data_IF_471987734866
#
_entry.id   IF_471987734866
#
_cell.length_a   1.000
_cell.length_b   1.000
_cell.length_c   1.000
_cell.angle_alpha   90.00
_cell.angle_beta   90.00
_cell.angle_gamma   90.00
#
_symmetry.space_group_name_H-M   'P 1'
#
loop_
_entity.id
_entity.type
_entity.pdbx_description
1 polymer ?
#
# COMPACT_ATOMS: atom_id res chain seq x y z
N UNK A 1 -47.40 38.42 -50.32
CA UNK A 1 -46.63 37.60 -51.44
C UNK A 1 -45.26 37.86 -50.27
N UNK A 2 -45.61 36.07 -49.79
CA UNK A 2 -45.93 34.72 -49.99
C UNK A 2 -45.51 33.62 -48.80
N UNK A 3 -46.10 33.04 -48.14
CA UNK A 3 -46.53 31.18 -48.29
C UNK A 3 -45.27 30.84 -48.11
N UNK A 4 -45.18 29.32 -47.43
CA UNK A 4 -45.87 28.49 -46.78
C UNK A 4 -45.00 27.91 -45.50
N UNK A 5 -45.48 27.30 -44.47
CA UNK A 5 -46.72 26.63 -44.35
C UNK A 5 -45.91 25.15 -44.77
N UNK A 6 -45.16 23.94 -43.73
CA UNK A 6 -45.89 22.69 -43.36
C UNK A 6 -45.12 21.60 -44.02
N UNK A 7 -44.77 20.74 -43.75
CA UNK A 7 -45.38 19.61 -42.78
C UNK A 7 -44.27 18.16 -42.46
N UNK A 8 -44.45 17.76 -40.92
CA UNK A 8 -44.44 16.16 -41.03
C UNK A 8 -43.34 15.19 -40.76
N UNK A 9 -43.09 14.56 -40.00
CA UNK A 9 -42.71 13.36 -39.55
C UNK A 9 -41.81 12.29 -40.42
N UNK A 10 -40.37 11.81 -39.72
CA UNK A 10 -40.96 10.20 -39.25
C UNK A 10 -39.71 10.26 -38.21
N UNK A 11 -39.85 8.99 -37.69
CA UNK A 11 -39.42 7.87 -36.68
C UNK A 11 -38.67 6.80 -37.08
N UNK A 12 -37.31 6.92 -37.05
CA UNK A 12 -36.18 5.80 -36.58
C UNK A 12 -34.39 6.30 -36.48
N UNK A 13 -33.66 5.39 -35.90
CA UNK A 13 -33.40 4.71 -34.85
C UNK A 13 -32.01 4.40 -34.94
N UNK A 14 -32.00 4.38 -33.16
CA UNK A 14 -30.70 4.12 -33.00
C UNK A 14 -29.62 3.44 -33.77
N UNK A 15 -28.15 4.10 -33.52
CA UNK A 15 -26.82 3.29 -33.44
C UNK A 15 -26.26 4.71 -33.34
N UNK A 16 -25.26 4.30 -32.13
CA UNK A 16 -24.44 5.20 -31.57
C UNK A 16 -23.80 4.06 -30.48
N UNK A 17 -22.79 3.40 -30.85
CA UNK A 17 -21.78 1.86 -30.51
C UNK A 17 -20.68 1.85 -31.30
N UNK A 18 -20.30 3.10 -31.68
CA UNK A 18 -19.75 2.51 -32.96
C UNK A 18 -18.15 3.46 -33.19
N UNK A 19 -18.98 4.52 -33.10
CA UNK A 19 -17.62 5.43 -33.14
C UNK A 19 -16.73 6.34 -31.71
N UNK A 20 -16.88 5.39 -30.69
CA UNK A 20 -16.38 5.53 -29.73
C UNK A 20 -15.26 4.66 -29.94
N UNK A 21 -15.30 3.77 -30.89
CA UNK A 21 -13.81 2.78 -30.68
C UNK A 21 -13.01 2.78 -31.80
N UNK A 22 -13.23 3.49 -32.73
CA UNK A 22 -11.67 4.47 -33.67
C UNK A 22 -11.03 5.40 -32.84
N UNK A 23 -11.14 6.24 -31.99
CA UNK A 23 -10.29 6.99 -31.58
C UNK A 23 -9.97 6.25 -30.92
N UNK A 24 -9.85 5.73 -29.80
CA UNK A 24 -8.93 4.52 -29.00
C UNK A 24 -7.81 3.62 -30.18
N UNK A 25 -7.80 3.28 -31.08
CA UNK A 25 -7.19 2.92 -31.88
C UNK A 25 -5.92 3.40 -32.50
N UNK A 26 -6.33 4.95 -32.66
CA UNK A 26 -5.37 6.09 -32.89
C UNK A 26 -4.44 6.21 -32.16
N UNK A 27 -4.38 6.55 -30.72
CA UNK A 27 -3.70 6.89 -29.42
C UNK A 27 -2.81 5.50 -29.23
N UNK A 28 -3.10 4.49 -29.65
CA UNK A 28 -2.16 2.90 -29.55
C UNK A 28 -1.05 3.03 -30.61
N UNK A 29 -1.65 3.38 -32.22
CA UNK A 29 -0.25 3.75 -32.61
C UNK A 29 0.85 4.52 -32.40
N UNK A 30 0.51 5.95 -31.56
CA UNK A 30 1.44 6.98 -31.28
C UNK A 30 2.27 6.53 -29.89
N UNK A 31 2.54 5.28 -29.04
CA UNK A 31 2.39 4.64 -28.23
C UNK A 31 4.00 3.69 -28.96
N UNK A 32 4.16 3.44 -29.88
CA UNK A 32 4.72 2.18 -30.32
C UNK A 32 5.72 2.81 -31.42
N UNK A 33 5.95 4.14 -31.67
CA UNK A 33 7.28 4.94 -32.16
C UNK A 33 8.34 5.36 -31.11
N UNK A 34 8.24 5.19 -30.02
CA UNK A 34 9.66 6.09 -29.71
C UNK A 34 10.35 4.62 -28.83
N UNK A 35 10.31 3.80 -29.15
CA UNK A 35 11.06 2.49 -28.44
C UNK A 35 12.38 1.97 -30.21
N UNK A 36 12.86 3.05 -30.34
CA UNK A 36 13.67 2.20 -30.88
C UNK A 36 15.16 2.87 -30.70
N UNK A 37 16.11 2.41 -29.85
CA UNK A 37 17.73 2.25 -29.89
C UNK A 37 18.26 0.36 -29.75
N UNK A 38 19.21 0.41 -30.11
CA UNK A 38 19.43 -0.67 -30.32
C UNK A 38 19.93 -1.34 -29.53
N UNK A 39 20.00 -2.72 -29.00
CA UNK A 39 20.49 -3.58 -28.11
C UNK A 39 22.30 -4.22 -29.02
N UNK A 40 23.15 -3.79 -28.24
CA UNK A 40 24.17 -4.54 -28.72
C UNK A 40 24.46 -6.22 -27.88
N UNK A 41 24.43 -6.96 -29.08
CA UNK A 41 24.57 -8.68 -28.46
C UNK A 41 25.95 -8.91 -28.16
N UNK A 42 26.43 -9.28 -26.96
CA UNK A 42 27.53 -10.24 -26.59
C UNK A 42 27.24 -11.81 -25.67
N UNK A 43 27.61 -12.72 -26.73
CA UNK A 43 27.39 -14.13 -26.44
C UNK A 43 28.85 -14.37 -25.94
N UNK A 44 28.46 -14.99 -25.00
CA UNK A 44 29.89 -15.86 -24.41
C UNK A 44 29.56 -17.41 -23.43
N UNK A 45 29.88 -18.37 -24.34
CA UNK A 45 29.38 -19.59 -23.65
C UNK A 45 30.66 -20.15 -22.48
N UNK A 46 30.64 -20.86 -21.62
CA UNK A 46 31.53 -21.73 -20.88
C UNK A 46 31.10 -22.91 -20.07
N UNK A 47 30.90 -24.10 -20.57
CA UNK A 47 31.22 -25.50 -20.45
C UNK A 47 30.93 -25.81 -18.48
N UNK A 48 30.12 -27.03 -18.45
CA UNK A 48 30.04 -27.64 -18.01
C UNK A 48 31.55 -28.20 -17.58
N UNK A 49 31.82 -28.81 -16.25
CA UNK A 49 32.69 -29.74 -15.47
C UNK A 49 32.64 -29.77 -13.98
N UNK A 50 32.56 -31.58 -13.42
CA UNK A 50 32.13 -31.81 -12.70
C UNK A 50 32.91 -32.42 -11.42
N UNK A 51 32.67 -33.27 -10.49
CA UNK A 51 33.44 -33.86 -9.24
C UNK A 51 33.63 -33.16 -8.11
N UNK A 52 33.48 -33.33 -6.89
CA UNK A 52 33.03 -34.78 -6.17
C UNK A 52 32.92 -34.34 -5.09
N UNK A 53 32.16 -35.65 -3.87
CA UNK A 53 31.76 -35.92 -3.14
C UNK A 53 32.06 -35.66 -1.52
N UNK A 54 31.36 -35.49 0.05
CA UNK A 54 31.55 -35.97 0.79
C UNK A 54 30.47 -36.38 1.64
N UNK A 55 30.35 -37.53 2.32
CA UNK A 55 29.64 -38.10 2.75
C UNK A 55 29.57 -38.23 4.77
N UNK A 56 28.83 -39.01 5.08
CA UNK A 56 29.04 -39.27 6.36
C UNK A 56 28.19 -38.73 7.74
N UNK A 57 27.41 -39.64 8.94
CA UNK A 57 26.68 -40.59 9.03
C UNK A 57 25.46 -40.47 9.95
N UNK A 58 24.44 -41.08 9.57
CA UNK A 58 23.38 -42.23 10.59
C UNK A 58 23.08 -41.30 11.98
N UNK A 59 21.85 -42.29 12.06
CA UNK A 59 21.30 -43.01 13.16
C UNK A 59 19.73 -43.47 12.66
N UNK A 60 19.61 -44.62 13.09
CA UNK A 60 18.16 -45.55 12.56
C UNK A 60 17.79 -45.51 14.13
N UNK A 61 16.33 -46.13 14.27
CA UNK A 61 15.10 -46.92 15.05
C UNK A 61 15.54 -47.28 15.80
N UNK A 62 14.33 -47.21 16.48
CA UNK A 62 13.93 -48.78 17.60
C UNK A 62 12.44 -48.60 17.67
N UNK A 63 11.50 -49.91 17.43
CA UNK A 63 9.93 -50.05 17.61
C UNK A 63 10.00 -50.21 18.68
N UNK A 64 8.61 -50.51 19.11
CA UNK A 64 8.07 -51.31 19.70
C UNK A 64 6.44 -50.93 19.97
N UNK A 65 5.18 -51.27 20.64
CA UNK A 65 3.98 -52.62 19.72
C UNK A 65 2.93 -52.68 20.57
N UNK A 66 1.99 -53.01 19.24
CA UNK A 66 0.37 -52.90 19.61
C UNK A 66 -0.01 -54.47 20.25
N UNK A 67 -0.86 -54.52 21.23
CA UNK A 67 -1.87 -55.33 20.61
C UNK A 67 -3.35 -55.17 21.31
N UNK A 68 -4.59 -54.98 20.27
CA UNK A 68 -5.18 -55.54 20.17
C UNK A 68 -6.82 -55.61 20.93
N UNK A 69 -7.87 -55.57 20.64
CA UNK A 69 -9.16 -56.52 21.09
C UNK A 69 -10.58 -55.58 21.35
N UNK A 70 -11.51 -56.02 21.40
CA UNK A 70 -12.63 -55.68 21.06
C UNK A 70 -14.09 -55.53 21.81
N UNK A 71 -15.56 -55.23 21.22
CA UNK A 71 -16.13 -53.95 20.85
C UNK A 71 -17.15 -53.84 22.15
N UNK A 72 -18.46 -53.15 21.76
CA UNK A 72 -19.43 -52.92 21.90
C UNK A 72 -20.26 -52.21 21.10
N UNK A 73 -21.38 -52.34 20.73
CA UNK A 73 -22.63 -51.74 20.16
C UNK A 73 -24.01 -51.33 21.48
N UNK A 74 -24.49 -50.90 21.22
CA UNK A 74 -26.34 -50.51 21.58
C UNK A 74 -26.46 -49.18 20.81
N UNK A 75 -27.65 -49.39 21.00
CA UNK A 75 -28.41 -48.33 19.91
C UNK A 75 -29.34 -47.64 21.04
N UNK A 76 -30.00 -46.14 20.27
CA UNK A 76 -31.22 -45.62 19.98
C UNK A 76 -31.14 -44.28 20.08
N UNK A 77 -31.81 -44.24 18.94
CA UNK A 77 -33.25 -42.46 19.28
C UNK A 77 -33.07 -41.37 19.06
N UNK A 78 -33.00 -40.71 17.99
CA UNK A 78 -34.15 -39.49 17.76
C UNK A 78 -33.63 -38.65 18.73
N UNK A 79 -33.50 -37.45 17.99
CA UNK A 79 -33.20 -36.01 18.77
C UNK A 79 -33.68 -34.99 17.19
N UNK A 80 -34.80 -34.55 17.00
CA UNK A 80 -35.19 -33.84 15.70
C UNK A 80 -34.78 -31.89 15.93
N UNK A 81 -33.38 -31.71 15.30
CA UNK A 81 -33.48 -30.60 15.49
C UNK A 81 -33.63 -29.72 14.17
N UNK A 82 -34.19 -28.77 13.77
CA UNK A 82 -34.06 -28.61 12.09
C UNK A 82 -32.74 -27.67 12.32
N UNK A 83 -32.17 -27.93 11.51
CA UNK A 83 -30.74 -26.87 10.95
C UNK A 83 -31.43 -26.20 9.52
N UNK A 84 -32.00 -24.76 10.02
CA UNK A 84 -32.31 -24.05 9.03
C UNK A 84 -30.99 -24.19 8.15
N UNK A 85 -30.62 -24.47 7.30
CA UNK A 85 -29.50 -24.74 6.22
C UNK A 85 -29.55 -23.30 5.59
N UNK A 86 -28.77 -22.54 5.93
CA UNK A 86 -28.62 -20.99 5.19
C UNK A 86 -27.45 -21.56 4.06
N UNK A 87 -28.29 -21.81 2.99
CA UNK A 87 -28.18 -21.92 1.30
C UNK A 87 -26.54 -21.25 1.83
N UNK A 88 -25.09 -22.34 1.40
CA UNK A 88 -24.17 -21.74 1.59
C UNK A 88 -23.76 -20.93 0.37
N UNK A 89 -23.86 -19.49 0.39
CA UNK A 89 -22.92 -18.88 -0.63
C UNK A 89 -22.32 -19.49 -1.60
N UNK A 90 -22.45 -19.70 -2.82
CA UNK A 90 -21.62 -20.27 -3.66
C UNK A 90 -20.11 -20.08 -3.75
N UNK A 91 -19.93 -18.82 -3.80
CA UNK A 91 -19.05 -18.05 -3.61
C UNK A 91 -17.90 -18.58 -1.96
N UNK A 92 -18.14 -18.68 -0.56
CA UNK A 92 -17.89 -19.75 0.47
C UNK A 92 -17.47 -20.47 -0.01
N UNK A 93 -18.15 -21.64 -1.19
CA UNK A 93 -17.78 -23.05 -1.27
C UNK A 93 -16.50 -22.77 -1.95
N UNK A 94 -16.24 -22.26 -3.43
CA UNK A 94 -15.01 -21.52 -3.99
C UNK A 94 -13.80 -21.54 -2.89
N UNK A 95 -14.00 -20.05 -2.58
CA UNK A 95 -13.38 -20.11 -1.21
C UNK A 95 -12.77 -20.86 -0.21
N UNK A 96 -13.38 -21.50 -0.02
CA UNK A 96 -12.94 -22.63 0.75
C UNK A 96 -12.23 -23.78 0.58
N UNK A 97 -11.55 -23.98 -0.53
CA UNK A 97 -10.45 -24.66 -1.27
C UNK A 97 -9.09 -24.15 -0.95
N UNK A 98 -9.01 -23.01 -0.28
CA UNK A 98 -7.56 -21.92 -0.60
C UNK A 98 -7.18 -22.54 0.61
N UNK A 99 -6.08 -23.18 0.50
CA UNK A 99 -5.25 -23.54 1.76
C UNK A 99 -4.22 -22.07 2.41
N UNK A 100 -4.42 -21.81 4.25
CA UNK A 100 -4.29 -20.79 4.50
C UNK A 100 -2.96 -20.22 5.05
N UNK A 101 -1.85 -20.81 4.56
CA UNK A 101 -0.69 -19.86 4.90
C UNK A 101 0.12 -18.38 4.34
N UNK A 102 -0.41 -17.70 4.46
CA UNK A 102 0.13 -16.49 4.21
C UNK A 102 -1.00 -15.46 3.59
N UNK A 103 -0.29 -14.02 3.17
CA UNK A 103 -1.32 -13.37 2.25
C UNK A 103 -1.74 -13.83 0.85
N UNK A 104 -3.36 -13.75 1.14
CA UNK A 104 -3.86 -14.14 -0.19
C UNK A 104 -3.68 -13.20 -1.66
N UNK A 105 -3.28 -13.28 -2.29
CA UNK A 105 -3.51 -12.55 -4.06
C UNK A 105 -4.43 -12.53 -4.16
N UNK A 106 -4.96 -11.40 -5.03
CA UNK A 106 -6.68 -10.74 -5.23
C UNK A 106 -6.72 -11.71 -6.95
N UNK A 107 -5.43 -11.55 -7.41
CA UNK A 107 -5.80 -12.62 -9.17
C UNK A 107 -6.32 -13.94 -9.00
N UNK A 108 -5.79 -14.47 -7.81
CA UNK A 108 -6.02 -16.44 -7.19
C UNK A 108 -7.87 -15.91 -7.26
N UNK A 109 -8.20 -15.16 -6.07
CA UNK A 109 -9.77 -14.72 -5.73
C UNK A 109 -10.58 -14.63 -7.67
N UNK A 110 -9.83 -13.19 -8.07
CA UNK A 110 -10.81 -12.91 -9.11
C UNK A 110 -11.56 -14.48 -10.23
N UNK A 111 -10.43 -14.87 -10.36
CA UNK A 111 -10.49 -16.15 -11.33
C UNK A 111 -11.34 -17.01 -10.92
N UNK A 112 -11.88 -17.39 -9.10
CA UNK A 112 -12.88 -18.08 -8.70
C UNK A 112 -13.96 -17.01 -8.89
N UNK A 113 -13.88 -16.10 -8.47
CA UNK A 113 -15.26 -15.51 -8.29
C UNK A 113 -16.30 -15.33 -9.49
N UNK A 114 -15.35 -15.32 -10.44
CA UNK A 114 -16.52 -15.28 -12.01
C UNK A 114 -16.22 -13.19 -11.97
N UNK A 115 -17.16 -12.68 -12.71
CA UNK A 115 -17.08 -11.76 -12.90
C UNK A 115 -18.09 -10.99 -12.18
N UNK A 116 -18.46 -11.15 -10.64
CA UNK A 116 -19.60 -11.05 -9.88
C UNK A 116 -18.89 -10.76 -8.57
N UNK A 117 -18.89 -9.75 -8.04
CA UNK A 117 -18.40 -8.66 -7.03
C UNK A 117 -19.12 -9.84 -5.77
N UNK A 118 -17.79 -10.14 -4.54
CA UNK A 118 -18.36 -10.70 -3.51
C UNK A 118 -19.14 -9.73 -2.52
N UNK A 119 -20.22 -9.48 -2.43
CA UNK A 119 -20.97 -8.28 -1.71
C UNK A 119 -21.36 -9.22 -0.15
N UNK A 120 -21.63 -8.78 0.70
CA UNK A 120 -21.99 -9.71 1.86
C UNK A 120 -23.15 -8.71 3.06
N UNK A 121 -23.96 -8.85 3.23
CA UNK A 121 -24.84 -7.72 3.96
C UNK A 121 -24.17 -7.20 4.95
N UNK A 122 -23.18 -7.77 5.95
CA UNK A 122 -22.21 -6.63 6.42
C UNK A 122 -21.30 -5.04 6.11
N UNK A 123 -21.86 -5.12 4.74
CA UNK A 123 -21.32 -3.65 3.95
C UNK A 123 -22.78 -2.99 3.86
N UNK A 124 -23.79 -4.17 3.20
CA UNK A 124 -25.23 -2.82 3.70
C UNK A 124 -25.83 -2.51 5.02
N UNK A 125 -25.44 -3.13 6.19
CA UNK A 125 -25.64 -2.71 7.23
C UNK A 125 -24.54 -1.73 7.76
N UNK A 126 -23.11 -1.43 7.09
CA UNK A 126 -22.51 -0.64 7.42
C UNK A 126 -22.94 0.76 6.81
N UNK A 127 -23.65 0.74 5.93
CA UNK A 127 -24.11 2.06 4.83
C UNK A 127 -24.61 3.34 5.95
N UNK A 128 -24.36 4.74 5.71
CA UNK A 128 -25.13 5.39 6.40
C UNK A 128 -26.80 4.82 6.69
N UNK A 129 -27.28 5.13 7.89
CA UNK A 129 -28.91 5.52 8.48
C UNK A 129 -29.51 6.00 6.86
N UNK A 130 -30.59 5.35 6.24
CA UNK A 130 -31.37 5.64 5.80
C UNK A 130 -31.00 5.27 4.12
N UNK A 131 -29.86 5.29 4.19
CA UNK A 131 -29.44 4.99 2.54
C UNK A 131 -29.89 3.42 2.17
N UNK A 132 -30.36 3.44 0.55
CA UNK A 132 -30.83 2.45 0.15
C UNK A 132 -30.03 1.66 -0.60
N UNK A 133 -29.28 0.40 -0.82
CA UNK A 133 -28.28 -0.20 -1.83
C UNK A 133 -29.23 -0.59 -2.90
N UNK A 134 -28.19 -0.14 -4.21
CA UNK A 134 -28.70 -0.78 -5.64
C UNK A 134 -28.11 -1.56 -6.33
N UNK A 135 -26.90 -1.68 -6.23
CA UNK A 135 -25.92 -2.28 -6.87
C UNK A 135 -24.25 -2.23 -6.26
N UNK A 136 -23.75 -3.10 -7.10
CA UNK A 136 -21.93 -3.34 -6.80
C UNK A 136 -21.29 -3.33 -7.93
N UNK A 137 -20.67 -2.50 -8.47
CA UNK A 137 -19.71 -3.01 -9.47
C UNK A 137 -18.06 -3.07 -9.12
N UNK A 138 -17.53 -3.80 -9.74
CA UNK A 138 -16.03 -4.06 -9.78
C UNK A 138 -15.16 -2.72 -10.13
N UNK A 139 -14.63 -2.35 -9.30
CA UNK A 139 -13.96 -0.83 -9.81
C UNK A 139 -12.32 -0.87 -9.70
N UNK A 140 -11.77 -0.35 -9.89
CA UNK A 140 -10.55 -0.19 -10.26
C UNK A 140 -9.22 -1.41 -9.75
N UNK A 141 -8.05 -1.50 -10.42
CA UNK A 141 -7.82 -2.88 -9.73
C UNK A 141 -5.97 -2.24 -8.43
N UNK A 142 -6.45 -3.29 -7.36
CA UNK A 142 -5.75 -3.13 -6.24
C UNK A 142 -4.34 -4.58 -6.28
N UNK A 143 -3.63 -4.64 -6.21
CA UNK A 143 -2.62 -6.22 -6.03
C UNK A 143 -2.78 -6.82 -4.58
N UNK A 144 -3.42 -6.28 -3.89
CA UNK A 144 -4.31 -6.63 -2.36
C UNK A 144 -5.46 -6.67 -1.91
N UNK A 145 -6.36 -5.29 -2.65
CA UNK A 145 -7.75 -5.76 -1.87
C UNK A 145 -8.70 -5.99 -3.55
N UNK A 146 -10.05 -6.38 -3.24
CA UNK A 146 -11.21 -6.10 -4.67
C UNK A 146 -11.41 -4.94 -4.10
N UNK A 147 -11.94 -4.38 -5.44
CA UNK A 147 -12.43 -2.64 -5.25
C UNK A 147 -13.66 -2.70 -6.00
N UNK A 148 -14.47 -2.27 -5.49
CA UNK A 148 -16.00 -1.76 -5.54
C UNK A 148 -16.55 -0.26 -6.15
N UNK A 149 -17.22 -0.24 -6.60
CA UNK A 149 -18.29 1.31 -6.29
C UNK A 149 -19.77 0.67 -6.16
N UNK A 150 -19.92 1.20 -5.25
CA UNK A 150 -21.54 0.37 -4.58
C UNK A 150 -22.26 1.88 -4.77
N UNK A 151 -23.34 1.28 -5.26
CA UNK A 151 -24.24 2.52 -5.90
C UNK A 151 -25.70 2.82 -5.03
N UNK A 152 -26.20 3.60 -4.20
CA UNK A 152 -27.45 3.91 -3.04
C UNK A 152 -28.07 5.15 -3.72
N UNK A 153 -28.80 5.03 -2.63
CA UNK A 153 -30.27 6.15 -2.88
C UNK A 153 -29.65 6.33 -0.87
N UNK A 154 -29.24 8.15 -1.28
CA UNK A 154 -29.80 8.40 0.18
C UNK A 154 -31.34 8.70 1.12
N UNK A 155 -31.41 9.50 1.49
CA UNK A 155 -32.73 9.47 2.58
C UNK A 155 -33.96 10.07 2.10
N UNK A 156 -32.90 11.22 1.09
CA UNK A 156 -34.05 12.24 -0.02
C UNK A 156 -33.95 11.28 -1.42
N UNK A 157 -33.44 9.83 -1.50
CA UNK A 157 -33.67 9.17 -2.96
C UNK A 157 -32.60 9.95 -4.07
N UNK A 158 -31.64 11.03 -3.55
CA UNK A 158 -30.19 11.14 -4.33
C UNK A 158 -29.47 9.62 -4.95
N UNK A 159 -28.96 9.56 -5.94
CA UNK A 159 -27.55 9.00 -5.98
C UNK A 159 -26.55 9.08 -5.16
N UNK A 160 -25.85 8.32 -4.29
CA UNK A 160 -24.66 8.73 -3.66
C UNK A 160 -24.15 7.27 -3.36
N UNK A 161 -22.85 7.47 -3.97
CA UNK A 161 -21.77 6.26 -4.41
C UNK A 161 -20.92 6.24 -3.39
N UNK A 162 -20.54 4.78 -3.21
CA UNK A 162 -19.32 4.61 -2.20
C UNK A 162 -18.48 3.47 -2.65
N UNK A 163 -17.06 4.20 -1.87
CA UNK A 163 -15.83 3.12 -2.57
C UNK A 163 -15.87 1.74 -1.21
N UNK A 164 -15.70 0.04 -1.87
CA UNK A 164 -15.69 -0.58 -1.15
C UNK A 164 -14.51 -1.55 -1.25
N UNK A 165 -13.22 -1.53 0.14
CA UNK A 165 -12.32 -2.45 -0.38
C UNK A 165 -12.65 -4.19 0.95
N UNK A 166 -12.28 -5.18 0.38
CA UNK A 166 -12.77 -6.28 0.56
C UNK A 166 -11.14 -6.84 0.27
N UNK A 167 -10.46 -7.85 1.43
CA UNK A 167 -9.60 -8.21 1.68
C UNK A 167 -9.97 -9.38 2.59
N UNK A 168 -8.62 -10.37 2.43
CA UNK A 168 -8.89 -11.62 3.25
C UNK A 168 -8.16 -12.03 4.41
N UNK A 169 -8.20 -13.28 5.16
CA UNK A 169 -7.43 -13.22 6.30
C UNK A 169 -7.46 -12.25 7.42
N UNK A 170 -6.35 -12.83 8.67
CA UNK A 170 -6.20 -11.92 9.10
C UNK A 170 -4.91 -10.72 9.19
N UNK A 171 -4.28 -11.18 8.03
CA UNK A 171 -3.31 -9.77 7.24
C UNK A 171 -4.56 -8.95 6.51
N UNK A 172 -5.35 -8.86 5.99
CA UNK A 172 -6.67 -8.54 5.53
C UNK A 172 -7.25 -7.44 6.37
N UNK A 173 -7.36 -7.74 7.66
CA UNK A 173 -7.91 -7.38 8.64
C UNK A 173 -6.87 -6.40 9.22
N UNK A 174 -6.08 -6.51 9.36
CA UNK A 174 -4.88 -5.82 9.76
C UNK A 174 -5.01 -4.10 9.08
N UNK A 175 -4.81 -4.31 7.77
CA UNK A 175 -4.86 -3.89 6.49
C UNK A 175 -5.99 -2.51 6.39
N UNK A 176 -6.87 -3.25 6.44
CA UNK A 176 -8.15 -2.64 6.13
C UNK A 176 -8.67 -1.69 7.74
N UNK A 177 -8.21 -2.36 8.47
CA UNK A 177 -8.82 -1.36 9.78
C UNK A 177 -7.41 -0.89 9.91
N UNK A 178 -6.59 -0.93 9.97
CA UNK A 178 -5.24 0.37 10.13
C UNK A 178 -5.59 1.11 8.61
N UNK A 179 -5.89 1.08 7.47
CA UNK A 179 -6.78 2.16 6.92
C UNK A 179 -7.90 2.83 7.04
N UNK A 180 -8.57 2.32 7.71
CA UNK A 180 -10.10 2.76 8.12
C UNK A 180 -9.89 3.61 9.08
N UNK A 181 -8.62 3.43 10.41
CA UNK A 181 -8.37 3.97 11.62
C UNK A 181 -7.68 5.43 11.15
N UNK A 182 -6.71 5.42 10.29
CA UNK A 182 -5.72 6.34 9.44
C UNK A 182 -6.90 7.21 8.85
N UNK A 183 -7.85 6.85 8.04
CA UNK A 183 -8.52 7.79 7.47
C UNK A 183 -9.50 8.33 8.20
N UNK A 184 -9.87 8.08 9.28
CA UNK A 184 -10.84 8.47 10.79
C UNK A 184 -10.27 9.68 10.83
N UNK A 185 -8.59 9.28 11.59
CA UNK A 185 -7.80 10.19 12.19
C UNK A 185 -7.53 10.99 11.44
N UNK A 186 -7.20 11.49 10.17
CA UNK A 186 -6.99 12.36 8.98
C UNK A 186 -8.59 13.10 8.59
N UNK A 187 -9.19 12.51 8.40
CA UNK A 187 -10.62 13.27 7.99
C UNK A 187 -11.25 14.08 9.51
N UNK A 188 -10.88 13.59 10.62
CA UNK A 188 -11.24 14.50 11.70
C UNK A 188 -10.59 15.38 11.67
N UNK A 189 -9.02 15.86 11.40
CA UNK A 189 -8.39 17.46 11.04
C UNK A 189 -8.93 17.97 9.69
N UNK A 190 -9.09 17.24 8.92
CA UNK A 190 -8.80 17.78 7.41
C UNK A 190 -10.43 16.84 6.24
N UNK A 191 -11.89 17.10 6.90
CA UNK A 191 -12.63 16.37 6.53
C UNK A 191 -12.46 16.50 4.49
N UNK A 192 -12.10 16.98 3.96
CA UNK A 192 -12.01 17.29 2.62
C UNK A 192 -10.65 16.82 2.11
N UNK A 193 -9.58 16.18 2.64
CA UNK A 193 -7.92 16.28 2.45
C UNK A 193 -8.37 14.00 2.41
N UNK A 194 -9.14 13.37 2.26
CA UNK A 194 -9.46 11.87 2.55
C UNK A 194 -10.67 11.84 2.37
N UNK A 195 -11.19 10.75 1.72
CA UNK A 195 -12.71 10.19 1.48
C UNK A 195 -12.90 10.10 3.03
N UNK A 196 -14.55 10.78 3.17
CA UNK A 196 -15.11 10.25 4.30
C UNK A 196 -14.82 8.73 4.50
N UNK A 197 -14.41 8.10 6.01
CA UNK A 197 -14.68 6.76 6.15
C UNK A 197 -15.89 6.37 7.13
N UNK A 198 -16.59 5.82 6.14
CA UNK A 198 -17.49 4.87 6.69
C UNK A 198 -17.82 3.92 7.82
N UNK A 199 -16.80 2.55 7.06
CA UNK A 199 -17.12 1.69 8.04
C UNK A 199 -15.99 0.52 7.76
N UNK A 200 -15.73 0.05 8.93
CA UNK A 200 -14.58 -1.10 8.68
C UNK A 200 -15.80 -2.63 9.27
N UNK A 201 -15.25 -3.51 9.18
CA UNK A 201 -16.24 -4.62 9.75
C UNK A 201 -15.79 -5.99 8.92
N UNK A 202 -16.29 -6.82 9.77
CA UNK A 202 -16.19 -8.69 9.00
C UNK A 202 -16.95 -8.95 8.35
N UNK A 203 -17.15 -9.57 7.21
CA UNK A 203 -18.49 -10.50 6.32
C UNK A 203 -19.12 -11.38 7.50
N UNK A 204 -19.90 -11.65 7.03
CA UNK A 204 -21.15 -12.87 7.96
C UNK A 204 -20.75 -14.39 7.33
N UNK A 205 -20.23 -14.20 6.10
CA UNK A 205 -19.40 -15.25 5.06
C UNK A 205 -18.27 -15.49 6.35
N UNK A 206 -18.33 -17.09 6.68
CA UNK A 206 -17.09 -17.32 7.36
C UNK A 206 -15.88 -18.04 6.99
N UNK A 207 -15.66 -18.25 5.50
CA UNK A 207 -14.33 -18.89 5.04
C UNK A 207 -14.30 -18.39 3.51
N UNK A 208 -13.06 -17.73 3.44
CA UNK A 208 -12.16 -17.81 4.29
C UNK A 208 -12.58 -16.25 4.90
N UNK A 209 -11.97 -15.79 6.38
CA UNK A 209 -12.34 -14.66 7.10
C UNK A 209 -12.49 -13.56 5.88
N UNK A 210 -13.51 -12.31 5.64
CA UNK A 210 -13.27 -11.20 4.83
C UNK A 210 -13.72 -10.20 5.44
N UNK A 211 -12.56 -9.53 5.12
CA UNK A 211 -12.84 -7.97 5.89
C UNK A 211 -13.25 -7.21 4.42
N UNK A 212 -13.66 -5.56 5.11
CA UNK A 212 -14.00 -4.35 4.05
C UNK A 212 -13.75 -3.48 4.70
N UNK A 213 -13.66 -2.18 4.28
CA UNK A 213 -13.42 -0.80 4.32
C UNK A 213 -14.42 -0.58 3.43
N UNK A 214 -15.27 0.97 3.63
CA UNK A 214 -16.06 2.20 3.20
C UNK A 214 -15.99 2.89 2.95
N UNK A 215 -15.76 3.99 2.60
CA UNK A 215 -15.91 5.15 2.45
C UNK A 215 -15.94 5.60 1.18
N UNK A 216 -16.57 7.03 1.25
CA UNK A 216 -17.43 8.12 0.16
C UNK A 216 -16.56 7.15 -1.12
N UNK A 217 -17.54 7.53 -2.17
CA UNK A 217 -16.85 6.90 -3.33
C UNK A 217 -16.66 9.08 -3.91
N UNK A 218 -15.65 9.09 -4.66
CA UNK A 218 -14.77 10.07 -4.76
C UNK A 218 -14.54 10.02 -6.58
N UNK A 219 -14.95 10.96 -7.28
CA UNK A 219 -14.23 11.00 -8.52
C UNK A 219 -13.07 11.77 -9.01
N UNK A 220 -11.69 10.91 -9.20
CA UNK A 220 -10.32 11.73 -9.34
C UNK A 220 -9.96 11.46 -10.35
N UNK A 221 -9.22 12.68 -10.71
CA UNK A 221 -8.31 12.53 -11.66
C UNK A 221 -6.72 12.41 -10.56
N UNK A 222 -6.14 10.95 -11.29
CA UNK A 222 -5.05 10.23 -10.42
C UNK A 222 -3.38 10.57 -11.78
N UNK A 223 -3.94 10.73 -12.33
CA UNK A 223 -2.51 11.31 -13.65
C UNK A 223 -2.47 12.49 -13.49
N UNK A 224 -2.89 13.54 -13.46
CA UNK A 224 -2.19 15.30 -13.28
C UNK A 224 -1.88 15.34 -11.83
N UNK A 225 -0.32 15.70 -11.97
CA UNK A 225 0.38 16.31 -10.45
C UNK A 225 -0.49 17.04 -9.50
N UNK A 226 -0.42 17.69 -8.58
CA UNK A 226 -0.77 18.76 -7.74
C UNK A 226 -0.21 19.57 -7.84
N UNK A 227 -0.55 20.93 -7.65
CA UNK A 227 -0.05 22.07 -7.51
C UNK A 227 0.81 22.00 -6.36
N UNK A 228 2.00 22.28 -6.49
CA UNK A 228 3.27 21.62 -5.10
C UNK A 228 2.70 23.11 -4.22
N UNK A 229 2.38 24.19 -4.18
CA UNK A 229 1.94 25.22 -3.44
C UNK A 229 0.87 24.44 -2.49
N UNK A 230 -0.13 24.25 -3.27
CA UNK A 230 -1.49 24.06 -2.18
C UNK A 230 -1.57 22.91 -1.74
N UNK A 231 -0.85 21.66 -2.63
CA UNK A 231 -0.92 20.27 -2.03
C UNK A 231 0.06 20.63 -0.78
N UNK A 232 1.45 21.03 -0.43
CA UNK A 232 2.38 21.08 0.29
C UNK A 232 1.82 21.94 1.77
N UNK A 233 0.98 22.97 0.95
CA UNK A 233 0.21 23.78 2.02
C UNK A 233 -0.61 23.01 3.09
N UNK A 234 -1.62 22.57 2.34
CA UNK A 234 -2.14 21.10 3.22
C UNK A 234 -1.67 19.96 4.10
N UNK A 235 -0.83 19.36 3.32
CA UNK A 235 -0.06 18.73 4.31
C UNK A 235 0.47 18.93 5.31
N UNK A 236 1.46 20.37 5.42
CA UNK A 236 2.07 20.82 6.15
C UNK A 236 1.24 21.08 7.11
N UNK A 237 -0.28 21.38 6.99
CA UNK A 237 -1.56 21.91 7.91
C UNK A 237 -1.83 20.43 8.44
N UNK A 238 -1.90 19.61 7.64
CA UNK A 238 -2.57 18.28 8.21
C UNK A 238 -1.40 17.69 9.63
N UNK A 239 -0.01 17.80 9.36
CA UNK A 239 1.15 17.62 10.05
C UNK A 239 1.01 18.93 10.94
N UNK A 240 0.42 19.87 10.95
CA UNK A 240 0.80 20.92 12.28
C UNK A 240 -0.91 21.10 13.06
N UNK A 241 -1.70 20.50 12.14
CA UNK A 241 -3.22 20.73 13.24
C UNK A 241 -2.95 19.09 14.29
N UNK A 242 -2.40 18.24 13.59
CA UNK A 242 -2.95 16.83 14.27
C UNK A 242 -2.15 16.57 15.89
N UNK A 243 -2.98 16.12 16.49
CA UNK A 243 -2.03 16.05 18.21
C UNK A 243 -1.86 14.44 18.23
N UNK A 244 -1.11 14.29 18.80
CA UNK A 244 -0.73 12.39 19.32
C UNK A 244 -1.88 12.25 20.60
N UNK A 245 -2.67 11.36 20.60
CA UNK A 245 -3.32 11.62 21.80
C UNK A 245 -2.25 11.02 23.17
N UNK A 246 -1.34 10.34 23.15
CA UNK A 246 -0.31 10.15 24.58
C UNK A 246 0.96 11.21 24.29
N UNK A 247 1.12 12.14 23.35
CA UNK A 247 2.36 13.31 23.31
C UNK A 247 3.24 11.80 23.22
N UNK A 248 3.16 11.03 22.46
CA UNK A 248 4.24 10.10 21.77
C UNK A 248 4.37 9.46 20.53
N UNK A 249 5.26 9.55 19.94
CA UNK A 249 5.35 8.31 18.56
C UNK A 249 4.69 7.52 18.24
N UNK A 250 3.78 6.87 17.48
CA UNK A 250 2.95 5.60 17.40
C UNK A 250 1.81 5.76 17.06
N UNK A 251 1.27 4.32 17.05
CA UNK A 251 -0.66 4.41 16.49
C UNK A 251 -1.11 3.59 17.44
N UNK A 252 -2.55 4.00 17.63
CA UNK A 252 -3.33 2.79 18.30
C UNK A 252 -3.75 1.69 18.01
N UNK A 253 -3.41 1.53 16.72
CA UNK A 253 -3.83 0.10 15.62
C UNK A 253 -2.54 -0.27 15.31
N UNK A 254 -2.53 -1.58 14.90
CA UNK A 254 -1.08 -1.49 13.61
C UNK A 254 -1.64 -1.26 12.36
N UNK A 255 -1.03 -0.23 11.78
CA UNK A 255 -1.17 0.20 10.23
C UNK A 255 -0.30 -0.66 9.48
N UNK A 256 -0.34 -0.38 7.95
CA UNK A 256 0.32 -0.71 6.84
C UNK A 256 0.73 0.05 6.00
N UNK A 257 2.02 -0.25 5.13
CA UNK A 257 2.69 0.13 4.26
C UNK A 257 2.82 -0.62 3.26
N UNK A 258 1.43 -0.60 1.69
CA UNK A 258 1.18 -2.05 1.37
C UNK A 258 1.06 -2.96 2.23
N UNK A 259 1.52 -4.20 1.59
CA UNK A 259 0.95 -5.31 2.56
C UNK A 259 1.96 -5.45 3.68
N UNK A 260 2.72 -4.87 4.44
CA UNK A 260 3.74 -4.81 5.37
C UNK A 260 2.97 -3.84 6.47
N UNK A 261 2.97 -4.72 8.19
CA UNK A 261 1.99 -4.29 9.11
C UNK A 261 3.63 -3.30 9.66
N UNK A 262 3.43 -2.34 9.84
CA UNK A 262 4.40 -1.07 10.90
C UNK A 262 4.52 -1.70 11.98
N UNK A 263 5.62 -1.45 12.58
CA UNK A 263 5.66 -1.90 14.01
C UNK A 263 5.80 -0.19 14.91
N UNK A 264 4.37 0.24 14.51
CA UNK A 264 3.59 1.55 15.54
C UNK A 264 3.46 1.72 17.21
N UNK A 265 3.60 0.55 17.82
CA UNK A 265 3.86 0.82 19.18
C UNK A 265 4.27 2.22 19.67
N UNK A 266 3.41 2.16 20.79
CA UNK A 266 3.52 3.97 21.53
C UNK A 266 5.54 4.05 21.92
N UNK A 267 5.88 4.84 21.57
CA UNK A 267 7.22 5.54 22.38
C UNK A 267 7.68 7.20 21.97
N UNK A 268 7.97 6.95 22.60
CA UNK A 268 9.29 8.97 23.39
C UNK A 268 9.74 9.07 22.50
N UNK A 269 11.20 8.24 22.30
CA UNK A 269 12.26 8.69 21.21
C UNK A 269 11.89 8.28 20.07
N UNK A 270 12.14 9.50 19.22
CA UNK A 270 11.42 9.31 17.97
C UNK A 270 12.66 8.13 16.84
N UNK A 271 14.10 8.49 17.92
CA UNK A 271 15.22 7.72 17.30
C UNK A 271 14.90 6.15 17.39
N UNK A 272 14.33 5.90 18.54
CA UNK A 272 14.45 4.11 18.79
C UNK A 272 12.82 3.55 18.17
N UNK A 273 12.28 4.89 17.82
CA UNK A 273 11.01 4.19 16.95
C UNK A 273 10.79 4.27 15.52
N UNK A 274 12.00 5.09 14.76
CA UNK A 274 12.35 5.11 13.15
C UNK A 274 13.46 3.70 13.52
N UNK A 275 13.90 3.47 14.41
CA UNK A 275 15.03 2.33 14.57
C UNK A 275 13.98 0.74 14.49
N UNK A 276 12.79 1.03 15.31
CA UNK A 276 12.22 -0.20 15.68
C UNK A 276 11.26 -0.75 13.83
N UNK A 277 10.69 0.65 13.05
CA UNK A 277 10.23 0.82 11.58
C UNK A 277 11.58 -0.03 10.96
N UNK A 278 12.69 0.93 10.88
CA UNK A 278 13.37 0.26 9.79
C UNK A 278 14.18 -1.52 10.21
N UNK A 279 14.09 -1.98 11.42
CA UNK A 279 14.55 -3.25 11.66
C UNK A 279 13.31 -3.88 11.37
N UNK A 280 12.37 -3.51 11.48
CA UNK A 280 10.89 -4.52 10.98
C UNK A 280 10.89 -4.82 9.52
N UNK A 281 11.15 -3.82 8.28
CA UNK A 281 11.55 -3.45 7.35
C UNK A 281 12.81 -4.46 6.55
N UNK A 282 13.99 -4.26 7.41
CA UNK A 282 15.23 -5.17 7.30
C UNK A 282 14.81 -6.65 7.09
N UNK A 283 14.16 -6.95 8.36
CA UNK A 283 13.74 -8.22 9.01
C UNK A 283 13.01 -8.76 7.53
N UNK A 284 11.84 -7.84 6.94
CA UNK A 284 11.42 -8.86 6.04
C UNK A 284 11.88 -8.89 4.28
N UNK A 285 12.78 -7.52 4.34
CA UNK A 285 13.63 -8.11 2.66
C UNK A 285 14.46 -9.09 2.96
N UNK A 286 15.27 -9.49 4.52
CA UNK A 286 16.21 -10.66 4.36
C UNK A 286 15.44 -12.17 4.42
N UNK A 287 14.10 -12.14 5.02
CA UNK A 287 12.86 -13.21 4.78
C UNK A 287 12.32 -13.18 3.78
N UNK A 288 12.54 -12.12 2.50
CA UNK A 288 12.00 -12.12 1.19
C UNK A 288 12.99 -12.14 0.13
N UNK A 289 14.00 -11.70 0.14
CA UNK A 289 14.95 -11.58 -0.80
C UNK A 289 16.90 -11.89 -0.31
N UNK A 290 16.49 -12.60 0.96
CA UNK A 290 17.75 -13.51 1.40
C UNK A 290 18.83 -12.45 2.04
N UNK A 291 19.94 -13.52 2.06
CA UNK A 291 20.72 -12.44 3.45
C UNK A 291 22.38 -11.59 2.16
N UNK A 292 22.16 -10.69 2.56
CA UNK A 292 23.25 -9.53 1.90
C UNK A 292 24.36 -9.03 3.00
N UNK A 293 25.73 -9.64 3.15
CA UNK A 293 26.09 -9.55 4.27
C UNK A 293 26.75 -7.99 4.43
N UNK A 294 27.08 -7.71 2.94
CA UNK A 294 27.47 -5.90 3.24
C UNK A 294 25.83 -4.99 3.95
N UNK A 295 24.83 -4.99 3.15
CA UNK A 295 23.79 -4.18 4.07
C UNK A 295 23.30 -5.24 5.29
N UNK A 296 23.34 -6.02 5.51
CA UNK A 296 23.48 -6.04 6.51
C UNK A 296 24.15 -5.87 7.85
N UNK A 297 25.57 -5.60 7.59
CA UNK A 297 26.46 -4.93 7.90
C UNK A 297 26.28 -3.28 8.01
N UNK A 298 26.25 -2.46 7.22
CA UNK A 298 25.30 -1.20 7.02
C UNK A 298 24.16 -0.89 7.98
N UNK A 299 23.16 -1.87 7.24
CA UNK A 299 22.05 -1.98 8.82
C UNK A 299 22.13 -2.03 10.33
N UNK A 300 22.85 -2.66 10.46
CA UNK A 300 23.79 -2.48 11.61
C UNK A 300 24.59 -0.77 12.19
N UNK A 301 25.05 -0.58 11.37
CA UNK A 301 25.66 0.96 11.56
C UNK A 301 24.64 1.68 11.41
N UNK A 302 24.15 1.88 10.79
CA UNK A 302 22.95 2.68 10.81
C UNK A 302 22.45 2.64 11.86
N UNK A 303 21.59 1.54 12.05
CA UNK A 303 20.65 1.14 13.55
C UNK A 303 21.42 2.03 15.06
N UNK A 304 22.92 1.43 14.99
CA UNK A 304 23.53 1.40 16.23
C UNK A 304 24.26 2.95 16.21
N UNK A 305 25.21 3.88 15.55
CA UNK A 305 25.43 5.02 15.25
C UNK A 305 24.87 5.95 14.57
N UNK A 306 24.36 5.63 13.43
CA UNK A 306 23.88 6.68 12.82
C UNK A 306 22.14 7.29 12.75
N UNK A 307 21.71 6.64 13.38
CA UNK A 307 20.60 7.09 13.58
C UNK A 307 19.78 7.49 15.29
N UNK A 308 21.15 7.10 15.99
CA UNK A 308 21.27 7.41 17.54
C UNK A 308 21.76 9.37 17.19
N UNK A 309 22.41 9.33 16.45
CA UNK A 309 23.50 10.46 16.00
C UNK A 309 22.33 11.74 15.24
N UNK A 310 21.49 10.95 14.06
CA UNK A 310 21.18 11.86 13.08
C UNK A 310 19.73 12.20 13.67
N UNK A 311 19.05 11.16 14.50
CA UNK A 311 17.69 11.43 14.91
C UNK A 311 17.79 12.00 16.19
N UNK A 312 18.71 11.39 17.30
CA UNK A 312 18.96 11.21 18.60
C UNK A 312 18.70 12.91 18.87
N UNK A 313 19.31 13.75 17.95
CA UNK A 313 19.83 15.13 18.07
C UNK A 313 18.54 16.22 17.99
N UNK A 314 17.44 15.33 17.57
CA UNK A 314 16.01 15.52 17.13
C UNK A 314 15.82 16.28 18.98
N UNK A 315 15.93 15.67 19.98
CA UNK A 315 15.18 15.49 21.03
C UNK A 315 16.51 15.64 22.44
N UNK A 316 17.67 16.61 21.66
CA UNK A 316 18.44 16.90 22.59
C UNK A 316 19.02 18.50 22.78
N UNK A 317 19.90 18.79 24.03
CA UNK A 317 20.18 20.27 24.01
C UNK A 317 18.94 20.71 23.79
N UNK A 318 18.09 20.74 24.58
CA UNK A 318 16.30 21.35 24.70
C UNK A 318 15.60 21.48 23.72
N UNK A 319 15.86 20.41 22.79
CA UNK A 319 15.28 20.50 21.28
C UNK A 319 13.70 19.24 21.38
N UNK A 320 13.04 19.38 21.01
CA UNK A 320 11.41 18.61 20.82
C UNK A 320 11.27 18.99 19.63
N UNK A 321 10.82 17.93 18.95
CA UNK A 321 9.84 17.05 18.12
C UNK A 321 8.69 17.11 18.28
N UNK A 322 7.50 17.54 17.44
CA UNK A 322 6.17 17.14 17.64
C UNK A 322 5.99 15.91 17.08
N UNK A 323 5.11 14.68 18.00
CA UNK A 323 4.62 13.67 17.24
C UNK A 323 3.93 14.03 16.16
N UNK A 324 3.58 14.18 15.11
CA UNK A 324 2.86 14.51 13.85
C UNK A 324 2.05 13.28 12.99
N UNK A 325 0.72 13.49 13.07
CA UNK A 325 -0.34 12.29 11.99
C UNK A 325 0.78 12.72 10.82
N UNK A 326 1.70 11.44 10.53
CA UNK A 326 1.49 11.42 9.04
C UNK A 326 0.72 10.65 7.72
N UNK A 327 0.84 10.73 6.81
CA UNK A 327 0.01 9.30 5.85
C UNK A 327 0.92 8.28 5.88
N UNK A 328 1.83 8.12 5.81
CA UNK A 328 2.53 7.15 6.11
C UNK A 328 3.31 6.28 5.53
N UNK A 329 2.53 6.55 4.03
CA UNK A 329 2.76 5.93 2.49
C UNK A 329 2.10 7.08 1.32
N UNK A 330 3.28 8.33 1.63
CA UNK A 330 2.41 9.06 1.05
C UNK A 330 3.34 9.35 -0.61
N UNK A 331 2.99 8.79 -1.89
CA UNK A 331 3.73 9.15 -2.88
C UNK A 331 2.96 9.61 -4.22
N UNK A 332 2.73 9.96 -5.45
CA UNK A 332 2.13 10.73 -6.12
C UNK A 332 1.23 9.23 -6.16
N UNK A 333 1.19 8.14 -6.59
CA UNK A 333 0.10 6.99 -6.30
C UNK A 333 -0.82 6.87 -5.57
N UNK A 334 -0.65 7.41 -4.44
CA UNK A 334 -1.71 7.72 -3.36
C UNK A 334 -2.73 9.22 -3.27
N UNK A 335 -2.77 9.67 -4.25
CA UNK A 335 -3.28 11.29 -4.42
C UNK A 335 -4.35 10.89 -5.10
N UNK A 336 -5.07 11.73 -5.37
CA UNK A 336 -6.10 12.42 -6.74
C UNK A 336 -6.05 14.00 -6.51
N UNK A 337 -6.45 14.13 -7.61
CA UNK A 337 -7.64 15.54 -7.78
C UNK A 337 -9.08 15.52 -8.03
N UNK A 338 -9.55 16.10 -6.71
CA UNK A 338 -11.11 15.48 -6.97
C UNK A 338 -11.62 16.59 -7.81
N UNK A 339 -12.25 15.88 -8.70
CA UNK A 339 -12.82 16.38 -10.42
C UNK A 339 -13.89 17.05 -9.62
N UNK A 340 -15.03 17.10 -8.70
CA UNK A 340 -15.81 18.13 -8.48
C UNK A 340 -15.26 19.54 -8.12
N UNK A 341 -14.49 19.49 -6.92
CA UNK A 341 -13.88 20.43 -6.23
C UNK A 341 -12.38 21.33 -6.83
N UNK A 342 -11.70 20.21 -7.37
CA UNK A 342 -10.36 20.67 -7.95
C UNK A 342 -9.11 20.39 -6.75
N UNK A 343 -9.79 19.90 -5.66
CA UNK A 343 -8.77 20.43 -4.35
C UNK A 343 -7.86 18.51 -4.26
N UNK A 344 -6.73 18.42 -4.33
CA UNK A 344 -5.89 17.82 -4.12
C UNK A 344 -7.02 16.52 -2.94
N UNK A 345 -6.77 15.27 -2.80
CA UNK A 345 -7.48 14.80 -1.82
C UNK A 345 -6.58 12.73 -1.59
N UNK A 346 -6.18 12.82 -0.42
CA UNK A 346 -4.92 11.53 -0.42
C UNK A 346 -6.13 10.09 -0.28
N UNK A 347 -5.40 9.13 -0.47
CA UNK A 347 -6.34 7.92 -0.02
C UNK A 347 -5.02 6.32 0.29
N UNK A 348 -5.73 5.33 0.94
CA UNK A 348 -4.53 4.46 1.02
C UNK A 348 -3.45 4.46 2.06
N UNK A 349 -3.89 5.50 3.37
CA UNK A 349 -3.50 5.82 4.48
C UNK A 349 -3.06 5.14 5.31
N UNK A 350 -1.75 4.97 5.70
CA UNK A 350 -0.33 3.85 6.67
C UNK A 350 -0.41 4.52 8.02
N UNK A 351 -1.02 5.70 8.62
CA UNK A 351 -1.12 6.54 9.38
C UNK A 351 -0.16 6.08 10.31
N UNK A 352 0.83 6.70 10.93
CA UNK A 352 1.08 6.91 12.56
C UNK A 352 1.76 8.12 12.82
N UNK A 353 1.72 8.39 13.93
CA UNK A 353 2.13 9.65 14.47
C UNK A 353 4.08 9.80 14.73
N UNK A 354 4.72 10.41 13.45
CA UNK A 354 5.89 10.46 13.62
C UNK A 354 6.82 12.39 13.52
N UNK A 355 7.73 12.19 13.11
CA UNK A 355 8.33 13.05 12.89
C UNK A 355 7.90 13.67 11.69
N UNK A 356 7.82 14.61 11.48
CA UNK A 356 6.97 15.14 10.29
C UNK A 356 7.76 15.43 8.97
N UNK A 357 8.92 15.18 9.33
CA UNK A 357 9.80 15.02 8.01
C UNK A 357 9.81 13.72 7.03
N UNK A 358 9.48 12.32 8.01
CA UNK A 358 9.60 11.32 7.61
C UNK A 358 8.33 10.94 6.58
N UNK A 359 7.43 11.54 6.60
CA UNK A 359 6.97 11.53 5.33
C UNK A 359 7.59 11.78 3.68
N UNK A 360 8.53 13.07 3.59
CA UNK A 360 9.18 13.02 3.20
C UNK A 360 10.28 12.03 2.44
N UNK A 361 10.35 10.88 3.21
CA UNK A 361 11.01 9.64 2.98
C UNK A 361 10.87 8.95 1.83
N UNK A 362 9.09 8.34 0.99
CA UNK A 362 8.62 7.73 -0.06
C UNK A 362 9.37 9.23 -0.82
N UNK A 363 8.89 10.13 -0.61
CA UNK A 363 8.86 11.39 -2.06
C UNK A 363 10.65 11.08 -2.29
N UNK A 364 11.58 10.90 -1.40
CA UNK A 364 13.07 10.30 -2.04
C UNK A 364 13.06 8.94 -3.08
N UNK A 365 12.02 8.52 -2.62
CA UNK A 365 12.39 6.98 -3.31
C UNK A 365 12.05 7.13 -4.93
N UNK A 366 13.05 6.36 -5.82
CA UNK A 366 12.99 6.36 -7.12
C UNK A 366 11.46 5.85 -7.93
N UNK A 367 10.49 5.19 -6.96
CA UNK A 367 8.71 5.16 -7.25
C UNK A 367 8.71 6.69 -7.33
N UNK A 368 9.20 7.47 -6.59
CA UNK A 368 7.93 8.75 -6.67
C UNK A 368 9.04 9.37 -7.74
N UNK A 369 8.12 10.31 -8.92
CA UNK A 369 8.49 11.20 -9.62
C UNK A 369 8.40 12.00 -9.54
N UNK A 370 7.33 12.51 -9.48
CA UNK A 370 6.66 14.07 -9.04
C UNK A 370 7.30 15.00 -7.95
N UNK A 371 7.43 13.92 -6.68
CA UNK A 371 7.39 14.26 -5.32
C UNK A 371 9.24 14.24 -4.77
N UNK A 372 9.80 14.13 -5.45
CA UNK A 372 11.20 14.13 -5.52
C UNK A 372 11.37 15.87 -6.62
N UNK A 373 10.40 16.95 -7.31
CA UNK A 373 11.39 17.69 -8.15
C UNK A 373 11.35 18.63 -6.69
N UNK A 374 12.29 19.66 -7.41
CA UNK A 374 12.42 20.62 -6.30
C UNK A 374 11.77 21.77 -5.93
N UNK A 375 10.59 22.25 -6.84
CA UNK A 375 9.23 22.71 -6.19
C UNK A 375 8.38 22.40 -4.97
N UNK A 376 8.29 21.23 -4.96
CA UNK A 376 7.32 20.06 -4.00
C UNK A 376 8.26 20.33 -2.53
N UNK A 377 9.52 20.40 -2.65
CA UNK A 377 10.53 20.07 -1.12
C UNK A 377 10.59 21.65 -0.75
N UNK A 378 10.35 22.32 -1.66
CA UNK A 378 10.51 24.09 -1.59
C UNK A 378 9.37 24.55 -0.76
N UNK A 379 8.19 23.82 -1.57
CA UNK A 379 6.87 24.24 -1.28
C UNK A 379 6.68 23.82 0.35
N UNK A 380 6.93 22.66 0.25
CA UNK A 380 6.76 22.01 1.81
C UNK A 380 7.56 22.64 3.29
N UNK A 381 8.94 22.91 2.99
CA UNK A 381 9.80 23.49 3.64
C UNK A 381 9.16 24.51 4.12
N UNK A 382 8.60 26.16 3.18
CA UNK A 382 8.26 27.14 3.32
C UNK A 382 6.74 27.39 3.94
N UNK A 383 5.88 25.88 3.93
CA UNK A 383 4.91 25.76 4.94
C UNK A 383 5.12 25.28 6.32
N UNK A 384 6.09 24.02 6.83
CA UNK A 384 6.91 23.28 7.76
C UNK A 384 8.26 23.66 7.78
N UNK A 385 8.62 24.12 8.26
CA UNK A 385 10.49 23.96 8.63
C UNK A 385 10.75 23.11 9.01
N UNK A 386 12.12 22.84 8.13
CA UNK A 386 13.17 21.71 8.33
C UNK A 386 13.02 22.12 10.28
N UNK A 387 13.86 20.99 11.36
CA UNK A 387 13.46 20.49 12.72
C UNK A 387 15.21 20.96 12.50
N UNK A 388 15.89 21.43 13.32
CA UNK A 388 17.33 21.92 13.83
C UNK A 388 17.86 20.55 14.25
N UNK A 389 19.03 20.32 13.99
CA UNK A 389 19.95 20.77 12.78
C UNK A 389 19.46 20.85 11.36
N UNK A 390 19.25 22.69 10.60
CA UNK A 390 18.43 22.43 9.56
C UNK A 390 19.49 21.78 8.61
N UNK A 391 21.13 22.24 8.87
CA UNK A 391 21.74 21.71 7.53
C UNK A 391 21.92 19.70 7.77
N UNK A 392 21.09 19.45 7.90
CA UNK A 392 21.06 17.60 8.50
C UNK A 392 19.79 17.14 7.86
N UNK A 393 18.77 17.91 7.53
CA UNK A 393 17.48 18.03 6.78
C UNK A 393 17.33 17.00 5.63
N UNK A 394 18.45 17.02 4.41
CA UNK A 394 18.49 16.28 3.64
C UNK A 394 18.77 15.02 3.88
N UNK A 395 19.96 14.77 4.62
CA UNK A 395 20.36 13.21 5.16
C UNK A 395 19.38 12.79 6.46
N UNK A 396 17.97 13.45 7.19
CA UNK A 396 17.22 12.91 7.51
C UNK A 396 16.26 12.11 6.56
N UNK A 397 16.43 13.27 5.66
CA UNK A 397 15.05 12.36 4.70
C UNK A 397 15.95 10.97 3.66
N UNK A 398 17.25 11.00 3.45
CA UNK A 398 17.68 10.13 2.70
C UNK A 398 17.82 8.74 4.26
N UNK A 399 17.82 9.12 4.90
CA UNK A 399 17.67 7.73 6.33
C UNK A 399 16.10 7.34 6.67
N UNK A 400 15.15 8.49 6.23
CA UNK A 400 14.05 8.49 6.19
C UNK A 400 13.30 7.13 4.67
N UNK A 401 14.19 7.44 3.53
CA UNK A 401 14.00 6.85 2.59
C UNK A 401 13.93 5.35 2.85
N UNK A 402 15.40 4.83 3.70
CA UNK A 402 15.62 3.64 3.41
C UNK A 402 14.25 3.09 4.01
N UNK A 403 13.37 2.79 4.62
CA UNK A 403 12.05 1.99 5.68
C UNK A 403 11.41 2.27 3.72
N UNK A 404 11.09 3.13 3.07
CA UNK A 404 10.33 2.95 1.78
C UNK A 404 10.67 2.63 0.90
N UNK A 405 12.19 2.15 0.89
CA UNK A 405 12.88 1.70 -0.74
C UNK A 405 13.07 0.14 0.06
N UNK A 406 13.29 -0.23 1.49
CA UNK A 406 13.17 -1.57 1.64
C UNK A 406 12.34 -2.46 1.97
N UNK A 407 11.01 -1.27 2.37
CA UNK A 407 9.55 -2.19 2.02
C UNK A 407 9.31 -2.27 0.78
N UNK A 408 9.57 -1.56 -0.34
CA UNK A 408 9.10 -1.57 -1.37
C UNK A 408 9.96 -3.05 -2.21
N UNK A 409 11.32 -2.97 -1.93
CA UNK A 409 11.93 -4.29 -2.45
C UNK A 409 11.96 -5.24 -1.50
N UNK A 410 11.43 -5.87 -0.15
CA UNK A 410 10.26 -6.84 0.02
C UNK A 410 9.02 -7.27 -0.62
N UNK A 411 8.23 -5.79 -0.98
CA UNK A 411 7.51 -6.21 -1.79
C UNK A 411 7.38 -6.35 -3.29
N UNK A 412 8.65 -6.77 -3.76
CA UNK A 412 9.42 -6.23 -5.05
C UNK A 412 10.14 -7.34 -5.51
N UNK A 413 10.51 -8.59 -5.20
CA UNK A 413 11.94 -9.33 -5.48
C UNK A 413 12.59 -8.72 -6.97
N UNK A 414 13.81 -8.94 -6.54
CA UNK A 414 14.83 -8.14 -7.98
C UNK A 414 14.61 -6.67 -8.11
N UNK A 415 14.03 -6.02 -7.20
CA UNK A 415 13.99 -4.68 -7.39
C UNK A 415 15.13 -3.65 -6.91
N UNK A 416 15.61 -2.98 -7.83
CA UNK A 416 16.91 -2.17 -7.59
C UNK A 416 16.77 -1.16 -6.46
N UNK A 417 15.53 -0.93 -5.99
CA UNK A 417 15.36 0.11 -4.81
C UNK A 417 16.28 -0.50 -3.58
N UNK A 418 16.20 -2.10 -3.17
CA UNK A 418 17.11 -2.86 -2.53
C UNK A 418 18.86 -2.55 -2.45
N UNK A 419 19.29 -2.15 -3.66
CA UNK A 419 20.41 -1.95 -4.00
C UNK A 419 20.94 0.21 -3.43
N UNK A 420 19.59 0.68 -4.19
CA UNK A 420 19.70 1.74 -4.08
C UNK A 420 19.41 2.28 -2.41
N UNK A 421 18.72 1.76 -1.78
CA UNK A 421 18.28 1.51 -0.10
C UNK A 421 20.33 1.42 0.53
N UNK A 422 20.93 0.27 0.32
CA UNK A 422 22.21 0.05 0.71
C UNK A 422 22.99 1.31 -0.01
N UNK A 423 22.76 1.48 -1.51
CA UNK A 423 23.59 3.03 -1.61
C UNK A 423 23.28 4.17 -0.55
N UNK A 424 21.99 4.30 -0.30
CA UNK A 424 22.01 5.38 0.64
C UNK A 424 22.64 4.67 2.62
N UNK A 425 22.79 3.77 2.79
CA UNK A 425 23.14 3.30 3.97
C UNK A 425 24.52 4.07 3.56
N UNK A 426 25.44 3.49 2.96
CA UNK A 426 26.64 3.55 2.98
C UNK A 426 27.11 5.48 2.62
N UNK A 427 26.14 5.77 1.96
CA UNK A 427 26.44 7.59 1.83
C UNK A 427 26.44 7.96 3.79
N UNK A 428 25.27 7.10 3.97
CA UNK A 428 24.90 7.67 6.08
C UNK A 428 26.42 7.35 6.53
N UNK A 429 26.75 6.10 6.35
CA UNK A 429 28.24 5.59 7.31
C UNK A 429 28.94 6.54 6.84
N UNK A 430 29.67 6.84 6.16
CA UNK A 430 31.02 7.39 5.76
C UNK A 430 30.56 9.22 6.24
N UNK A 431 29.34 9.74 6.48
CA UNK A 431 29.53 10.85 7.05
C UNK A 431 29.16 10.81 7.95
N UNK A 432 28.52 10.12 9.00
CA UNK A 432 28.01 9.84 9.89
C UNK A 432 28.85 8.85 11.00
N UNK A 433 29.24 7.80 10.60
CA UNK A 433 29.73 6.53 11.54
C UNK A 433 30.53 5.52 10.36
N UNK A 434 32.04 6.31 9.82
CA UNK A 434 32.60 5.22 8.99
C UNK A 434 32.69 4.00 9.43
N UNK A 435 32.84 2.97 8.39
CA UNK A 435 32.84 1.55 8.62
C UNK A 435 33.23 0.79 7.64
N UNK A 436 34.24 -0.10 7.71
CA UNK A 436 35.22 -0.91 7.06
C UNK A 436 34.18 -2.36 6.45
N UNK A 437 34.39 -2.57 5.30
CA UNK A 437 33.94 -3.99 4.76
C UNK A 437 32.20 -3.75 4.31
N UNK A 438 32.29 -2.49 3.83
CA UNK A 438 31.07 -2.09 3.14
C UNK A 438 31.44 -1.40 2.40
N UNK A 439 30.62 -0.97 0.55
CA UNK A 439 30.71 -0.34 -0.54
C UNK A 439 31.12 1.09 -0.07
N UNK A 440 31.67 1.61 -0.94
CA UNK A 440 31.73 3.25 -0.67
C UNK A 440 30.33 3.90 -1.26
N UNK A 441 30.14 5.30 -1.19
CA UNK A 441 28.98 5.99 -1.33
C UNK A 441 29.03 5.92 -3.29
N UNK A 442 28.15 5.72 -4.16
CA UNK A 442 28.02 5.72 -5.26
C UNK A 442 27.31 6.74 -5.73
N UNK A 443 27.79 7.96 -6.61
CA UNK A 443 26.15 8.92 -6.70
C UNK A 443 25.33 8.63 -7.54
N UNK A 444 26.08 7.83 -8.67
CA UNK A 444 25.02 7.09 -9.94
C UNK A 444 24.27 6.30 -9.69
N UNK A 445 23.96 5.60 -8.05
CA UNK A 445 22.84 4.87 -7.79
C UNK A 445 22.03 5.33 -6.87
N UNK A 446 22.65 6.84 -6.59
CA UNK A 446 21.43 7.78 -5.63
C UNK A 446 20.13 8.64 -6.62
N UNK A 447 18.58 8.28 -6.41
CA UNK A 447 17.40 8.04 -7.47
C UNK A 447 17.76 10.02 -7.17
N UNK A 448 18.30 11.06 -6.80
CA UNK A 448 18.21 12.43 -6.96
C UNK A 448 19.31 12.98 -7.60
N UNK A 449 20.60 12.25 -7.58
CA UNK A 449 21.65 13.30 -8.44
C UNK A 449 21.63 12.69 -9.70
N UNK A 450 21.39 11.08 -9.68
CA UNK A 450 21.37 10.28 -11.33
C UNK A 450 19.76 10.38 -12.04
N UNK A 451 18.91 11.21 -11.13
CA UNK A 451 17.57 11.36 -11.73
C UNK A 451 16.98 9.88 -12.44
N UNK A 452 17.38 8.43 -11.42
CA UNK A 452 17.00 6.86 -11.83
C UNK A 452 15.49 7.04 -11.47
N UNK A 453 14.49 6.66 -11.97
CA UNK A 453 13.08 6.47 -11.90
C UNK A 453 12.46 4.73 -12.27
N UNK A 454 11.88 4.31 -11.11
CA UNK A 454 11.49 3.09 -11.48
C UNK A 454 10.10 3.28 -12.15
N UNK A 455 9.40 2.91 -12.63
CA UNK A 455 7.92 2.21 -12.59
C UNK A 455 7.58 1.30 -11.80
N UNK A 456 6.58 2.35 -10.82
CA UNK A 456 5.99 1.07 -9.67
C UNK A 456 5.28 0.21 -10.48
N UNK A 457 5.59 -1.67 -9.62
CA UNK A 457 5.22 -2.58 -10.68
C UNK A 457 3.44 -2.42 -10.51
N UNK A 458 3.11 -1.96 -11.72
CA UNK A 458 1.83 -2.11 -11.73
C UNK A 458 1.82 -3.70 -12.88
N UNK A 459 1.58 -4.85 -12.32
CA UNK A 459 2.06 -6.01 -12.76
C UNK A 459 1.48 -6.48 -13.64
N UNK A 460 2.08 -6.63 -14.78
CA UNK A 460 1.47 -7.09 -16.30
C UNK A 460 -0.51 -7.68 -15.69
N UNK A 461 -1.31 -7.25 -16.51
CA UNK A 461 -2.75 -8.26 -16.80
C UNK A 461 -3.75 -8.14 -15.60
N UNK A 462 -3.23 -6.50 -14.93
CA UNK A 462 -4.74 -5.73 -14.00
C UNK A 462 -5.06 -4.94 -15.34
N UNK A 463 -6.10 -5.45 -16.00
CA UNK A 463 -6.67 -4.38 -16.98
C UNK A 463 -7.85 -4.76 -16.94
#
# INVERSE_FOLDING_TARGET
MTENQDTVSSVEGISTSTQALSTISSAESKMQAAANIPTISRTEEVKKDGREAAAIPSMTETKLDKPLGPPFTESSQNGKDQEEQAAANPLALLLSEIDVEGPIRIKNIITLLGNEFPMDDAVIKALPQGSTYLSVAFSAVSAWTLTARVETLDLDGNQKPYFLKVAFGEHGRIMLNGEFESSKQISKIMPDFIPQPIGFGKYKTQKPATYFYLSDFVDMDVTSPPDAHNFCSRLAEMHKRSQSPTGKFGFHVTTCDGKVAHTVRWEESWAIFFQNLLLGVCKLDLETNGPWPNLERATKQVVTKVIPRLLGVLQTKGRQIKPSLIHGDLWEGNMGINQQTGDTILFDAGSYYAHHEMELGHWRCAFSLQFRDEPYWKAYKRHYPASEPKAEFEDRIRLYSLKGAINYAAGHPESELRAMAYNDMCYLCEKYAPLDGIDKYDPQLDPIVAGTSIVPHVREGLI
#
